data_IF_317401330334
#
_entry.id   IF_317401330334
#
_cell.length_a   1.000
_cell.length_b   1.000
_cell.length_c   1.000
_cell.angle_alpha   90.00
_cell.angle_beta   90.00
_cell.angle_gamma   90.00
#
_symmetry.space_group_name_H-M   'P 1'
#
loop_
_entity.id
_entity.type
_entity.pdbx_description
1 polymer ?
#
# COMPACT_ATOMS: atom_id res chain seq x y z
N UNK A 1 -29.34 -82.47 36.82
CA UNK A 1 -28.62 -82.79 35.11
C UNK A 1 -28.11 -81.44 34.53
N UNK A 2 -27.38 -80.66 34.11
CA UNK A 2 -26.05 -81.16 33.59
C UNK A 2 -25.37 -80.05 32.89
N UNK A 3 -23.64 -80.08 33.30
CA UNK A 3 -23.20 -79.30 32.31
C UNK A 3 -23.49 -78.51 31.21
N UNK A 4 -22.88 -77.45 30.47
CA UNK A 4 -22.00 -77.26 29.71
C UNK A 4 -21.72 -75.25 29.53
N UNK A 5 -20.29 -75.29 30.20
CA UNK A 5 -19.57 -74.57 29.21
C UNK A 5 -19.45 -72.83 29.35
N UNK A 6 -18.53 -72.65 29.96
CA UNK A 6 -17.86 -71.33 29.54
C UNK A 6 -17.36 -70.91 28.25
N UNK A 7 -17.74 -70.33 27.47
CA UNK A 7 -16.47 -69.81 26.38
C UNK A 7 -17.51 -68.14 25.79
N UNK A 8 -16.15 -67.25 26.10
CA UNK A 8 -16.45 -66.04 24.89
C UNK A 8 -16.83 -65.09 25.83
N UNK A 9 -15.78 -64.36 26.58
CA UNK A 9 -15.22 -63.28 26.54
C UNK A 9 -14.20 -62.82 25.48
N UNK A 10 -15.12 -61.76 24.75
CA UNK A 10 -14.75 -60.90 23.81
C UNK A 10 -15.12 -59.33 24.05
N UNK A 11 -13.67 -58.86 24.41
CA UNK A 11 -13.54 -57.39 24.98
C UNK A 11 -13.80 -56.95 23.35
N UNK A 12 -15.05 -55.93 23.00
CA UNK A 12 -14.60 -55.44 21.90
C UNK A 12 -14.42 -53.76 22.33
N UNK A 13 -13.11 -54.21 22.00
CA UNK A 13 -12.02 -52.67 22.41
C UNK A 13 -12.74 -51.46 21.30
N UNK A 14 -12.87 -50.12 21.91
CA UNK A 14 -13.43 -48.79 21.67
C UNK A 14 -12.43 -48.67 20.09
N UNK A 15 -13.54 -48.46 18.72
CA UNK A 15 -12.84 -47.66 17.80
C UNK A 15 -13.74 -46.40 17.78
N UNK A 16 -12.73 -45.24 18.80
CA UNK A 16 -13.02 -43.77 18.98
C UNK A 16 -12.19 -43.89 17.52
N UNK A 17 -12.86 -43.69 16.60
CA UNK A 17 -12.19 -43.23 15.20
C UNK A 17 -11.86 -41.48 15.56
N UNK A 18 -10.07 -41.53 15.79
CA UNK A 18 -9.91 -40.55 15.97
C UNK A 18 -9.64 -39.84 14.71
N UNK A 19 -10.50 -39.33 13.94
CA UNK A 19 -10.30 -38.48 12.53
C UNK A 19 -9.39 -36.96 13.45
N UNK A 20 -8.35 -37.47 13.42
CA UNK A 20 -7.06 -36.67 13.85
C UNK A 20 -6.26 -36.83 12.79
N UNK A 21 -6.55 -36.47 11.78
CA UNK A 21 -5.95 -36.28 10.25
C UNK A 21 -6.26 -36.41 9.09
N UNK A 22 -7.06 -35.58 8.79
CA UNK A 22 -7.29 -34.73 7.30
C UNK A 22 -6.34 -33.38 7.19
N UNK A 23 -5.35 -33.71 6.43
CA UNK A 23 -4.48 -33.26 6.00
C UNK A 23 -5.08 -32.13 5.80
N UNK A 24 -4.36 -30.67 5.48
CA UNK A 24 -4.42 -29.44 4.49
C UNK A 24 -5.26 -29.63 3.57
N UNK A 25 -6.94 -29.04 3.22
CA UNK A 25 -7.35 -28.46 2.58
C UNK A 25 -6.64 -27.79 1.59
N UNK A 26 -5.62 -28.28 0.47
CA UNK A 26 -4.20 -27.48 -0.05
C UNK A 26 -5.34 -26.08 -0.77
N UNK A 27 -5.27 -25.27 -0.17
CA UNK A 27 -5.67 -24.03 -0.24
C UNK A 27 -4.41 -23.19 -1.00
N UNK A 28 -4.77 -22.61 -2.00
CA UNK A 28 -6.27 -22.45 -2.30
C UNK A 28 -6.73 -23.27 -3.53
N UNK A 29 -7.82 -23.59 -3.33
CA UNK A 29 -8.56 -24.94 -4.51
C UNK A 29 -9.49 -24.28 -5.62
N UNK A 30 -9.87 -23.23 -5.58
CA UNK A 30 -10.67 -22.50 -6.40
C UNK A 30 -9.56 -21.24 -6.71
N UNK A 31 -10.06 -19.98 -7.24
CA UNK A 31 -9.36 -18.75 -7.96
C UNK A 31 -9.60 -18.23 -6.52
N UNK A 32 -8.84 -17.44 -6.64
CA UNK A 32 -8.35 -15.96 -5.20
C UNK A 32 -9.22 -14.81 -6.13
N UNK A 33 -9.83 -13.90 -5.46
CA UNK A 33 -10.61 -12.91 -5.63
C UNK A 33 -10.02 -11.38 -4.96
N UNK A 34 -8.99 -11.03 -5.91
CA UNK A 34 -7.77 -9.46 -5.18
C UNK A 34 -9.20 -8.43 -5.43
N UNK A 35 -9.73 -7.79 -4.42
CA UNK A 35 -10.54 -6.24 -4.25
C UNK A 35 -9.62 -5.53 -4.38
N UNK A 36 -9.03 -4.41 -5.37
CA UNK A 36 -8.44 -3.61 -5.77
C UNK A 36 -9.47 -1.88 -5.76
N UNK A 37 -8.79 -1.36 -4.59
CA UNK A 37 -9.66 -0.05 -4.57
C UNK A 37 -8.62 1.02 -5.72
N UNK A 38 -8.49 1.00 -6.64
CA UNK A 38 -8.26 2.20 -7.55
C UNK A 38 -8.79 1.74 -9.34
N UNK A 39 -8.76 2.20 -10.14
CA UNK A 39 -9.24 2.65 -11.68
C UNK A 39 -8.17 1.49 -12.36
N UNK A 40 -8.62 0.48 -13.43
CA UNK A 40 -7.42 -0.21 -13.69
C UNK A 40 -6.57 0.59 -14.95
N UNK A 41 -5.31 0.14 -14.66
CA UNK A 41 -4.52 0.71 -15.28
C UNK A 41 -4.01 1.86 -14.15
N UNK A 42 -4.06 2.19 -12.90
CA UNK A 42 -3.42 3.09 -11.73
C UNK A 42 -3.00 2.59 -11.16
N UNK A 43 -2.10 3.59 -10.36
CA UNK A 43 -1.08 3.04 -9.21
C UNK A 43 -1.30 2.13 -8.08
N UNK A 44 -2.56 1.29 -8.43
CA UNK A 44 -2.81 0.18 -7.56
C UNK A 44 -2.96 -1.06 -8.00
N UNK A 45 -3.87 -0.87 -9.32
CA UNK A 45 -4.17 -1.92 -9.81
C UNK A 45 -2.95 -2.44 -10.79
N UNK A 46 -1.91 -1.79 -11.62
CA UNK A 46 -0.67 -2.46 -12.10
C UNK A 46 -0.23 -3.22 -11.19
N UNK A 47 0.17 -2.84 -10.38
CA UNK A 47 0.95 -3.72 -8.71
C UNK A 47 0.59 -5.29 -8.39
N UNK A 48 -1.31 -4.82 -8.35
CA UNK A 48 -2.59 -5.82 -8.46
C UNK A 48 -1.95 -7.06 -9.00
N UNK A 49 -2.19 -6.36 -9.84
CA UNK A 49 -2.12 -7.12 -11.67
C UNK A 49 -0.65 -8.04 -11.67
N UNK A 50 0.42 -7.67 -11.64
CA UNK A 50 1.78 -8.17 -11.31
C UNK A 50 1.56 -9.09 -10.60
N UNK A 51 1.24 -8.44 -9.31
CA UNK A 51 1.22 -9.82 -7.49
C UNK A 51 0.07 -10.98 -7.53
N UNK A 52 -0.66 -10.61 -8.62
CA UNK A 52 -2.01 -11.62 -9.01
C UNK A 52 -1.14 -12.83 -9.99
N UNK A 53 -0.94 -11.76 -11.25
CA UNK A 53 0.09 -12.88 -12.24
C UNK A 53 1.03 -13.94 -11.30
N UNK A 54 2.06 -13.14 -11.00
CA UNK A 54 3.35 -14.27 -10.28
C UNK A 54 2.49 -15.60 -9.25
N UNK A 55 1.47 -14.84 -8.05
CA UNK A 55 0.96 -16.05 -7.11
C UNK A 55 0.13 -16.99 -8.30
N UNK A 56 -0.53 -16.65 -9.16
CA UNK A 56 -1.10 -17.83 -10.09
C UNK A 56 0.04 -18.84 -10.14
N UNK A 57 0.80 -17.99 -11.29
CA UNK A 57 1.99 -18.84 -11.80
C UNK A 57 2.48 -19.55 -10.75
N UNK A 58 2.74 -18.96 -9.28
CA UNK A 58 3.85 -19.56 -8.26
C UNK A 58 2.95 -20.55 -7.15
N UNK A 59 1.12 -20.48 -7.26
CA UNK A 59 0.51 -20.97 -6.42
C UNK A 59 -0.34 -22.09 -7.25
N UNK A 60 -0.05 -21.91 -8.88
CA UNK A 60 -1.09 -23.09 -9.70
C UNK A 60 -2.60 -23.02 -9.71
N UNK A 61 -3.47 -21.88 -8.90
CA UNK A 61 -4.32 -21.27 -9.01
C UNK A 61 -4.54 -19.74 -9.29
N UNK A 62 -5.71 -19.49 -10.28
CA UNK A 62 -5.68 -18.17 -10.69
C UNK A 62 -6.05 -17.28 -9.41
N UNK A 63 -5.43 -15.77 -9.23
CA UNK A 63 -5.49 -14.71 -8.50
C UNK A 63 -6.15 -13.77 -9.57
N UNK A 64 -7.63 -13.72 -9.09
CA UNK A 64 -7.85 -12.64 -10.15
C UNK A 64 -8.70 -11.01 -9.47
N UNK A 65 -7.91 -10.11 -10.06
CA UNK A 65 -8.19 -8.61 -10.24
C UNK A 65 -9.36 -8.40 -9.98
N UNK A 66 -10.29 -7.47 -9.43
CA UNK A 66 -11.34 -6.74 -9.45
C UNK A 66 -11.37 -5.74 -9.05
N UNK A 67 -11.73 -4.81 -9.86
CA UNK A 67 -11.47 -3.14 -8.98
C UNK A 67 -13.20 -2.58 -8.73
N UNK A 68 -13.11 -2.37 -7.63
CA UNK A 68 -14.47 -1.56 -6.65
C UNK A 68 -13.93 -0.20 -6.43
N UNK A 69 -14.20 0.57 -6.88
CA UNK A 69 -13.59 2.02 -7.00
C UNK A 69 -14.69 3.51 -6.44
N UNK A 70 -14.26 4.01 -5.96
CA UNK A 70 -15.43 5.27 -5.35
C UNK A 70 -15.25 5.69 -3.65
N UNK A 71 -15.64 6.81 -3.16
CA UNK A 71 -15.62 7.02 -1.98
C UNK A 71 -14.51 7.15 -1.47
N UNK A 72 -13.11 7.48 -2.00
CA UNK A 72 -11.54 7.36 -1.45
C UNK A 72 -10.95 6.16 -1.17
N UNK A 73 -11.52 4.92 -1.68
CA UNK A 73 -11.46 3.42 -1.15
C UNK A 73 -12.48 2.88 -0.52
N UNK A 74 -13.27 3.39 0.07
CA UNK A 74 -14.10 3.00 1.42
C UNK A 74 -14.68 1.74 0.51
N UNK A 75 -15.14 1.80 -0.45
CA UNK A 75 -16.19 1.01 -1.13
C UNK A 75 -15.64 -0.67 -1.33
N UNK A 76 -14.25 -0.25 -1.71
CA UNK A 76 -13.21 -2.15 -1.52
C UNK A 76 -13.55 -2.20 -0.43
N UNK A 77 -12.40 -1.72 0.49
CA UNK A 77 -12.89 -1.62 2.13
C UNK A 77 -13.97 -2.29 2.92
N UNK A 78 -15.29 -1.91 2.51
CA UNK A 78 -16.47 -2.24 2.88
C UNK A 78 -16.70 -3.34 2.23
N UNK A 79 -17.11 -3.61 1.00
CA UNK A 79 -16.55 -5.26 0.15
C UNK A 79 -15.72 -5.94 1.01
N UNK A 80 -15.00 -5.87 1.46
CA UNK A 80 -13.78 -7.03 1.97
C UNK A 80 -14.06 -7.20 3.17
N UNK A 81 -14.48 -6.37 4.23
CA UNK A 81 -14.90 -6.21 5.71
C UNK A 81 -16.15 -7.13 5.75
N UNK A 82 -16.72 -7.07 4.76
CA UNK A 82 -18.27 -8.09 4.91
C UNK A 82 -18.29 -9.72 4.11
N UNK A 83 -17.28 -9.58 3.46
CA UNK A 83 -16.59 -10.87 3.18
C UNK A 83 -16.62 -12.29 3.89
N UNK A 84 -16.79 -13.36 3.38
CA UNK A 84 -16.70 -14.53 4.40
C UNK A 84 -14.85 -14.55 4.42
N UNK A 85 -14.22 -14.63 5.81
CA UNK A 85 -13.31 -14.55 6.52
C UNK A 85 -12.44 -16.22 5.87
N UNK A 86 -12.39 -16.57 4.36
CA UNK A 86 -11.98 -18.43 3.69
C UNK A 86 -10.68 -17.98 3.44
N UNK A 87 -10.46 -16.60 3.09
CA UNK A 87 -9.45 -16.45 1.84
C UNK A 87 -9.04 -16.11 0.11
N UNK A 88 -10.75 -16.73 0.01
CA UNK A 88 -10.59 -16.27 -1.35
C UNK A 88 -11.59 -14.98 -1.88
N UNK A 89 -11.44 -14.06 -1.04
CA UNK A 89 -12.02 -12.48 -1.37
C UNK A 89 -10.86 -12.02 -0.37
N UNK A 90 -10.00 -11.01 -1.13
CA UNK A 90 -9.14 -10.80 -0.08
C UNK A 90 -8.90 -9.23 -0.85
N UNK A 91 -8.38 -8.01 -0.21
CA UNK A 91 -8.14 -6.89 -0.50
C UNK A 91 -6.47 -6.93 -0.79
N UNK A 92 -6.08 -6.21 -1.92
CA UNK A 92 -5.46 -5.58 -2.55
C UNK A 92 -5.61 -4.37 -2.37
N UNK A 93 -5.46 -4.02 -1.13
CA UNK A 93 -5.30 -2.47 -0.68
C UNK A 93 -3.80 -1.29 -0.52
N UNK A 94 -3.76 -0.35 -0.72
CA UNK A 94 -3.33 0.59 -0.57
C UNK A 94 -3.01 1.56 0.75
N UNK A 95 -2.07 2.40 1.33
CA UNK A 95 -2.01 2.61 2.26
C UNK A 95 -3.09 3.88 2.71
N UNK A 96 -3.94 4.39 2.06
CA UNK A 96 -5.20 5.25 2.13
C UNK A 96 -6.02 4.23 2.77
N UNK A 97 -6.37 2.93 2.23
CA UNK A 97 -7.07 1.77 2.79
C UNK A 97 -7.09 1.53 4.54
N UNK A 98 -5.48 1.08 4.15
CA UNK A 98 -5.21 0.38 5.43
C UNK A 98 -5.10 1.77 6.35
N UNK A 99 -4.10 3.02 6.28
CA UNK A 99 -3.67 4.36 7.18
C UNK A 99 -4.53 5.26 6.79
N UNK A 100 -5.30 6.16 6.24
CA UNK A 100 -5.55 7.53 5.69
C UNK A 100 -6.96 7.64 6.22
N UNK A 101 -7.51 7.04 4.97
CA UNK A 101 -9.38 7.29 5.39
C UNK A 101 -10.02 7.35 6.71
N UNK A 102 -9.62 6.45 7.96
CA UNK A 102 -10.33 6.77 9.54
C UNK A 102 -9.98 8.30 9.57
N UNK A 103 -8.62 8.77 9.45
CA UNK A 103 -8.63 10.09 9.73
C UNK A 103 -9.13 10.97 8.96
N UNK A 104 -9.61 10.91 7.32
CA UNK A 104 -9.77 12.15 6.62
C UNK A 104 -11.59 11.90 6.55
N UNK A 105 -11.82 10.96 6.75
CA UNK A 105 -13.31 10.55 6.37
C UNK A 105 -14.44 10.37 8.21
N UNK A 106 -15.10 11.53 8.54
CA UNK A 106 -15.84 11.54 9.65
C UNK A 106 -16.60 10.10 9.90
N UNK A 107 -16.87 9.68 9.04
CA UNK A 107 -17.89 8.41 8.82
C UNK A 107 -17.41 7.13 8.31
N UNK A 108 -16.80 6.46 8.67
CA UNK A 108 -16.64 5.00 8.06
C UNK A 108 -17.59 3.48 8.11
N UNK A 109 -17.87 2.96 7.11
CA UNK A 109 -18.80 2.05 7.00
C UNK A 109 -17.81 0.72 8.01
N UNK A 110 -17.02 0.53 8.20
CA UNK A 110 -15.64 -0.68 8.97
C UNK A 110 -14.39 0.12 9.36
N UNK A 111 -14.18 -0.49 10.36
CA UNK A 111 -13.12 -0.64 11.81
C UNK A 111 -11.89 -0.35 10.21
N UNK A 112 -10.75 -0.10 9.81
CA UNK A 112 -9.97 -0.68 9.62
C UNK A 112 -8.65 -1.25 10.38
N UNK A 113 -9.10 -1.50 12.04
CA UNK A 113 -8.16 -2.00 12.56
C UNK A 113 -8.94 -3.55 13.02
N UNK A 114 -9.90 -3.59 13.67
CA UNK A 114 -11.15 -5.06 13.22
C UNK A 114 -11.42 -5.73 12.87
N UNK A 115 -11.69 -4.87 11.57
CA UNK A 115 -12.20 -5.51 10.15
C UNK A 115 -11.09 -6.29 9.43
N UNK A 116 -9.87 -6.20 9.56
CA UNK A 116 -9.11 -6.90 8.44
C UNK A 116 -7.60 -6.98 9.22
N UNK A 117 -7.41 -8.67 9.27
CA UNK A 117 -6.06 -9.31 9.32
C UNK A 117 -4.87 -9.32 8.12
N UNK A 118 -3.95 -8.46 8.62
CA UNK A 118 -2.90 -8.06 7.49
C UNK A 118 -1.99 -9.53 7.28
N UNK A 119 -2.11 -9.62 5.65
CA UNK A 119 -1.08 -10.93 5.03
C UNK A 119 0.26 -10.76 4.98
N UNK A 120 0.44 -9.22 3.51
CA UNK A 120 2.05 -8.99 3.71
C UNK A 120 1.71 -7.91 2.77
N UNK A 121 2.81 -7.27 3.18
CA UNK A 121 3.16 -5.99 2.33
C UNK A 121 3.57 -6.38 0.94
N UNK A 122 3.13 -6.04 -0.20
CA UNK A 122 3.71 -6.61 -1.66
C UNK A 122 4.18 -5.56 -2.21
N UNK A 123 4.13 -3.95 -1.80
CA UNK A 123 5.01 -3.19 -2.55
C UNK A 123 5.21 -1.90 -1.72
N UNK A 124 6.12 -1.36 -2.30
CA UNK A 124 6.05 0.23 -1.33
C UNK A 124 6.82 1.19 -2.96
N UNK A 125 6.33 2.29 -3.10
CA UNK A 125 6.51 3.30 -3.94
C UNK A 125 7.14 4.37 -3.17
N UNK A 126 8.21 5.14 -3.32
CA UNK A 126 7.88 6.35 -2.68
C UNK A 126 7.90 7.79 -3.55
N UNK A 127 7.56 8.90 -3.00
CA UNK A 127 7.34 9.97 -3.44
C UNK A 127 8.57 10.73 -3.98
N UNK A 128 8.62 11.14 -5.40
CA UNK A 128 9.33 12.79 -5.61
C UNK A 128 8.94 13.47 -5.39
N UNK A 129 9.46 14.71 -4.47
CA UNK A 129 9.80 16.23 -4.72
C UNK A 129 9.94 16.43 -6.30
N UNK A 130 9.15 16.80 -6.49
CA UNK A 130 9.84 17.27 -8.17
C UNK A 130 9.59 18.43 -8.61
N UNK A 131 9.98 19.44 -9.37
CA UNK A 131 9.85 20.77 -9.91
C UNK A 131 10.11 20.90 -11.28
N UNK A 132 9.25 21.95 -12.01
CA UNK A 132 9.93 22.82 -13.15
C UNK A 132 11.20 22.93 -13.42
N UNK A 133 11.79 22.10 -14.09
CA UNK A 133 13.42 22.17 -14.30
C UNK A 133 13.95 23.97 -14.63
N UNK A 134 12.80 24.81 -15.08
CA UNK A 134 13.18 26.31 -14.97
C UNK A 134 13.30 27.09 -14.11
N UNK A 135 12.67 26.37 -12.77
CA UNK A 135 12.68 27.40 -11.52
C UNK A 135 14.47 27.60 -11.01
N UNK A 136 14.70 28.34 -10.37
CA UNK A 136 16.14 28.82 -9.75
C UNK A 136 16.70 27.71 -9.29
N UNK A 137 15.84 26.66 -8.35
CA UNK A 137 16.53 25.99 -7.55
C UNK A 137 16.91 24.51 -8.08
N UNK A 138 18.45 23.73 -8.18
CA UNK A 138 18.46 22.55 -8.78
C UNK A 138 18.51 21.53 -7.60
N UNK A 139 18.28 22.09 -6.58
CA UNK A 139 18.46 20.96 -5.21
C UNK A 139 17.72 21.59 -4.03
N UNK A 140 17.25 20.30 -2.95
CA UNK A 140 16.05 20.12 -2.37
C UNK A 140 16.85 21.64 -0.96
N UNK A 141 18.19 21.98 -0.61
CA UNK A 141 18.32 23.13 -0.15
C UNK A 141 18.65 24.08 -0.44
N UNK A 142 18.36 24.53 -1.95
CA UNK A 142 18.39 25.38 -2.42
C UNK A 142 16.76 25.86 -2.78
N UNK A 143 16.10 25.03 -2.72
CA UNK A 143 14.28 25.03 -2.40
C UNK A 143 14.15 25.65 -1.60
N UNK A 144 14.38 24.96 -0.36
CA UNK A 144 14.07 25.26 1.23
C UNK A 144 14.36 26.57 1.31
N UNK A 145 15.60 26.92 0.81
CA UNK A 145 16.46 28.34 1.10
C UNK A 145 15.50 29.30 0.29
N UNK A 146 15.02 29.22 -1.19
CA UNK A 146 14.26 29.59 -2.09
C UNK A 146 12.75 30.22 -1.08
N UNK A 147 12.20 28.84 -0.56
CA UNK A 147 11.02 28.91 -0.27
C UNK A 147 10.87 30.18 0.93
N UNK A 148 11.55 29.61 1.91
CA UNK A 148 12.12 30.63 3.33
C UNK A 148 12.36 32.14 2.97
N UNK A 149 13.03 32.58 2.03
CA UNK A 149 12.88 33.94 1.15
C UNK A 149 11.78 34.19 0.75
N UNK A 150 11.05 33.66 0.20
CA UNK A 150 9.93 34.09 -0.90
C UNK A 150 9.12 33.55 -0.23
N UNK A 151 8.10 33.57 1.03
CA UNK A 151 6.66 33.08 1.82
C UNK A 151 5.29 32.90 1.30
N UNK A 152 5.15 32.12 0.46
CA UNK A 152 3.53 32.21 -0.05
C UNK A 152 3.63 32.29 -1.61
N UNK A 153 5.00 32.38 -2.36
CA UNK A 153 5.02 32.75 -3.52
C UNK A 153 5.18 31.18 -4.15
N UNK A 154 5.12 30.11 -3.22
CA UNK A 154 5.86 28.61 -3.89
C UNK A 154 4.25 28.34 -4.45
N UNK A 155 3.70 27.65 -5.60
CA UNK A 155 2.64 26.97 -5.60
C UNK A 155 2.86 25.16 -5.82
N UNK A 156 2.21 24.88 -4.85
CA UNK A 156 2.54 23.52 -4.70
C UNK A 156 0.97 22.78 -5.34
N UNK A 157 1.40 22.28 -6.27
CA UNK A 157 0.12 20.87 -6.92
C UNK A 157 0.06 20.03 -6.52
N UNK A 158 -0.98 19.26 -6.45
CA UNK A 158 -1.42 18.01 -6.06
C UNK A 158 -2.58 17.28 -6.72
N UNK A 159 -2.91 16.17 -6.89
CA UNK A 159 -3.88 15.54 -7.80
C UNK A 159 -5.52 15.54 -6.57
N UNK A 160 -4.80 16.35 -5.63
CA UNK A 160 -6.72 17.08 -5.41
C UNK A 160 -6.84 16.64 -3.59
N UNK A 161 -7.35 17.35 -2.59
CA UNK A 161 -7.47 17.11 -1.50
C UNK A 161 -7.58 15.81 -0.73
N UNK A 162 -7.51 15.46 0.15
CA UNK A 162 -6.94 14.32 1.00
C UNK A 162 -6.05 13.17 0.07
N UNK A 163 -5.18 13.27 -1.08
CA UNK A 163 -4.58 12.62 -1.88
C UNK A 163 -3.23 12.47 -1.32
N UNK A 164 -2.87 11.43 -1.05
CA UNK A 164 -1.40 10.91 -0.46
C UNK A 164 -0.60 12.02 -0.78
N UNK A 165 -0.32 12.43 -1.85
CA UNK A 165 0.71 13.83 -2.27
C UNK A 165 0.22 15.23 -1.36
N UNK A 166 -0.99 14.93 -1.17
CA UNK A 166 -1.53 16.51 -1.22
C UNK A 166 -1.22 16.22 0.87
N UNK A 167 -1.13 14.71 0.96
CA UNK A 167 -1.06 14.82 2.61
C UNK A 167 0.61 14.65 2.90
N UNK A 168 1.30 14.56 1.97
CA UNK A 168 2.57 14.54 1.97
C UNK A 168 2.96 15.93 1.99
N UNK A 169 2.75 16.77 1.31
CA UNK A 169 2.73 18.21 1.24
C UNK A 169 2.66 19.12 2.77
N UNK A 170 1.11 18.87 3.22
CA UNK A 170 1.12 18.64 4.38
C UNK A 170 2.04 18.53 5.91
N UNK A 171 2.28 17.30 5.60
CA UNK A 171 3.37 16.78 6.07
C UNK A 171 4.96 17.73 5.72
N UNK A 172 5.20 18.11 5.07
CA UNK A 172 6.30 18.95 4.73
C UNK A 172 5.99 20.59 5.00
N UNK A 173 4.95 21.09 5.29
CA UNK A 173 4.44 22.42 5.70
C UNK A 173 5.23 22.32 7.20
N UNK A 174 4.04 21.08 7.73
CA UNK A 174 3.94 21.00 9.53
C UNK A 174 5.60 20.79 9.79
N UNK A 175 6.30 19.75 9.55
CA UNK A 175 7.92 19.91 9.57
C UNK A 175 8.60 20.69 9.35
N UNK A 176 8.72 21.53 8.05
CA UNK A 176 9.28 22.60 7.94
C UNK A 176 9.51 23.52 8.03
N UNK A 177 8.07 24.01 8.68
CA UNK A 177 7.15 25.49 8.30
C UNK A 177 7.04 25.97 6.69
N UNK A 178 7.33 25.57 6.20
CA UNK A 178 7.48 25.62 4.24
C UNK A 178 5.80 27.13 4.42
N UNK A 179 5.58 27.93 3.44
CA UNK A 179 4.62 28.30 3.46
C UNK A 179 4.44 28.61 1.64
N UNK A 180 4.44 27.60 1.71
CA UNK A 180 3.74 27.45 0.19
C UNK A 180 1.85 27.71 0.05
N UNK A 181 1.60 27.95 -1.22
CA UNK A 181 -0.12 27.82 -1.54
C UNK A 181 -0.10 26.76 -2.25
N UNK A 182 -1.69 25.19 -1.72
CA UNK A 182 -1.36 24.24 -2.43
C UNK A 182 -2.45 24.41 -3.58
N UNK A 183 -2.71 23.96 -4.54
CA UNK A 183 -3.01 24.25 -5.81
C UNK A 183 -3.79 22.83 -6.10
N UNK A 184 -4.94 22.59 -5.63
CA UNK A 184 -5.65 21.22 -6.16
C UNK A 184 -5.61 20.91 -7.54
N UNK A 185 -5.57 20.05 -8.16
CA UNK A 185 -6.15 19.28 -9.51
C UNK A 185 -6.85 18.54 -9.47
N UNK A 186 -7.37 17.92 -10.80
CA UNK A 186 -8.40 16.82 -10.95
C UNK A 186 -7.26 15.39 -11.00
N UNK A 187 -6.50 15.30 -10.09
CA UNK A 187 -5.78 13.92 -10.07
C UNK A 187 -4.52 14.65 -10.76
N UNK A 188 -3.41 13.49 -10.77
CA UNK A 188 -1.49 13.67 -10.44
C UNK A 188 -1.13 14.13 -11.96
N UNK A 189 -1.89 13.08 -13.20
CA UNK A 189 -1.66 13.95 -14.12
C UNK A 189 -1.72 14.74 -14.82
N UNK A 190 -3.18 15.53 -14.43
CA UNK A 190 -3.00 17.06 -14.29
C UNK A 190 -2.38 17.89 -13.65
N UNK A 191 -2.20 17.59 -12.42
CA UNK A 191 -1.02 18.47 -11.57
C UNK A 191 0.47 18.33 -12.09
N UNK A 192 0.90 17.23 -12.27
CA UNK A 192 2.22 17.13 -13.27
C UNK A 192 2.23 17.99 -15.00
N UNK A 193 1.08 17.87 -15.74
CA UNK A 193 1.32 18.86 -16.41
C UNK A 193 1.35 20.11 -15.70
N UNK A 194 0.37 20.57 -15.23
CA UNK A 194 0.66 22.14 -14.95
C UNK A 194 2.35 22.56 -14.09
N UNK A 195 2.82 21.59 -13.56
CA UNK A 195 4.24 22.00 -13.04
C UNK A 195 4.91 21.96 -14.48
N UNK A 196 4.75 21.07 -15.28
CA UNK A 196 5.92 21.21 -16.55
C UNK A 196 5.55 22.47 -16.96
N UNK A 197 4.36 23.05 -17.36
CA UNK A 197 3.60 24.13 -17.82
C UNK A 197 4.66 25.31 -17.14
N UNK A 198 4.45 25.16 -16.14
CA UNK A 198 5.24 26.60 -15.20
C UNK A 198 3.79 27.27 -14.91
N UNK A 199 2.50 26.34 -14.61
CA UNK A 199 1.30 26.91 -14.16
C UNK A 199 1.45 26.92 -12.28
N UNK A 200 2.40 25.81 -11.90
CA UNK A 200 2.81 25.02 -10.02
C UNK A 200 4.26 25.10 -10.51
N UNK A 201 4.74 25.04 -9.29
CA UNK A 201 5.75 25.37 -9.15
C UNK A 201 7.10 23.78 -9.12
N UNK A 202 6.01 23.07 -7.72
CA UNK A 202 6.79 21.70 -7.74
C UNK A 202 5.34 21.01 -7.15
N UNK A 203 5.27 19.59 -6.87
CA UNK A 203 4.53 18.47 -6.72
C UNK A 203 5.23 17.42 -5.56
N UNK A 204 5.00 16.65 -5.01
CA UNK A 204 4.88 15.48 -5.14
C UNK A 204 4.01 14.48 -5.64
N UNK A 205 4.75 13.09 -6.22
CA UNK A 205 3.85 12.23 -7.47
C UNK A 205 5.22 11.31 -7.52
N UNK A 206 4.89 10.42 -8.32
CA UNK A 206 5.25 8.66 -8.30
C UNK A 206 6.05 8.79 -9.65
N UNK A 207 6.19 9.71 -10.16
CA UNK A 207 6.28 9.99 -11.85
C UNK A 207 8.16 9.97 -12.27
N UNK A 208 8.34 8.31 -12.23
CA UNK A 208 10.29 8.79 -12.57
C UNK A 208 10.15 8.93 -13.90
N UNK A 209 9.34 8.43 -14.70
CA UNK A 209 9.78 8.28 -16.46
C UNK A 209 9.98 9.98 -16.59
N UNK A 210 8.83 10.80 -15.87
CA UNK A 210 9.19 12.46 -16.27
C UNK A 210 10.30 13.12 -15.82
N UNK A 211 11.59 12.73 -14.99
CA UNK A 211 12.20 13.04 -14.32
C UNK A 211 13.36 12.26 -15.23
N UNK A 212 13.71 11.43 -15.42
CA UNK A 212 14.17 10.38 -16.21
C UNK A 212 14.10 11.00 -17.91
N UNK A 213 13.53 11.51 -18.39
CA UNK A 213 13.31 12.55 -19.85
C UNK A 213 13.54 13.97 -19.87
N UNK A 214 13.83 14.47 -18.19
CA UNK A 214 14.28 15.82 -18.24
C UNK A 214 12.67 16.84 -17.94
N UNK A 215 11.38 16.11 -18.36
CA UNK A 215 10.62 17.59 -18.16
C UNK A 215 10.46 17.72 -16.58
N UNK A 216 10.75 17.12 -15.90
CA UNK A 216 10.29 17.78 -14.48
C UNK A 216 11.85 17.41 -13.40
N UNK A 217 12.24 17.60 -12.61
CA UNK A 217 13.64 17.85 -12.08
C UNK A 217 13.59 17.31 -10.50
N UNK A 218 13.83 16.40 -10.04
CA UNK A 218 13.88 15.58 -9.06
C UNK A 218 14.37 16.42 -7.94
N UNK A 219 14.17 16.43 -6.72
CA UNK A 219 14.77 17.73 -5.39
C UNK A 219 14.94 16.50 -4.52
N UNK A 220 14.13 15.60 -4.18
CA UNK A 220 14.46 14.98 -2.98
C UNK A 220 13.29 13.99 -3.25
N UNK A 221 13.73 12.57 -2.44
CA UNK A 221 12.65 11.26 -2.44
C UNK A 221 12.24 11.01 -0.97
N UNK A 222 11.09 10.29 -0.49
CA UNK A 222 10.28 10.47 0.50
C UNK A 222 10.38 9.18 0.79
N UNK A 223 11.44 8.21 0.55
CA UNK A 223 11.39 6.38 0.95
C UNK A 223 12.86 6.67 1.68
N UNK A 224 12.81 5.68 2.38
CA UNK A 224 14.04 5.32 3.57
C UNK A 224 15.31 5.35 2.71
N UNK A 225 15.48 5.04 1.56
CA UNK A 225 16.74 4.69 0.67
C UNK A 225 16.77 5.29 -0.55
N UNK A 226 17.82 5.98 -1.19
CA UNK A 226 17.79 6.70 -2.44
C UNK A 226 17.02 5.78 -3.77
N UNK A 227 16.32 6.25 -4.40
CA UNK A 227 16.51 5.24 -5.76
C UNK A 227 17.77 4.98 -6.62
N UNK A 228 17.96 3.54 -7.26
CA UNK A 228 19.09 3.14 -7.49
C UNK A 228 19.04 3.61 -9.22
N UNK A 229 17.92 4.21 -9.43
CA UNK A 229 17.64 4.55 -10.89
C UNK A 229 18.12 6.25 -10.95
N UNK A 230 17.28 6.53 -9.45
CA UNK A 230 17.82 7.91 -9.68
C UNK A 230 19.32 8.94 -7.93
N UNK A 231 20.51 8.09 -8.45
CA UNK A 231 21.27 7.63 -6.86
C UNK A 231 21.59 9.26 -6.87
N UNK A 232 21.58 10.49 -7.88
CA UNK A 232 21.73 11.65 -7.08
C UNK A 232 20.80 12.23 -6.16
N UNK A 233 19.74 11.94 -6.35
CA UNK A 233 18.07 12.48 -5.65
C UNK A 233 18.75 12.10 -4.12
N UNK A 234 18.57 13.00 -2.94
CA UNK A 234 18.67 12.32 -1.98
C UNK A 234 17.58 11.98 -1.04
N UNK A 235 17.16 11.23 0.11
CA UNK A 235 16.17 10.70 1.04
C UNK A 235 16.14 12.47 1.67
N UNK A 236 14.84 12.43 2.05
CA UNK A 236 14.40 13.56 2.92
C UNK A 236 14.86 12.88 3.91
N UNK A 237 15.21 12.03 4.67
CA UNK A 237 15.88 11.61 5.76
C UNK A 237 17.81 12.47 5.83
N UNK A 238 18.09 12.24 4.57
CA UNK A 238 19.68 12.34 4.68
C UNK A 238 19.67 13.79 4.66
N UNK A 239 18.42 14.78 4.47
CA UNK A 239 18.89 16.15 4.52
C UNK A 239 17.75 16.63 5.63
N UNK A 240 18.26 15.82 6.59
CA UNK A 240 17.74 16.40 8.33
C UNK A 240 16.41 15.62 8.37
N UNK A 241 15.22 15.71 7.62
CA UNK A 241 13.54 15.14 7.92
C UNK A 241 13.03 13.77 8.00
N UNK A 242 14.21 13.25 8.71
CA UNK A 242 13.57 11.39 8.82
C UNK A 242 12.17 11.30 8.82
N UNK A 243 11.35 12.28 9.47
CA UNK A 243 10.08 11.83 9.45
C UNK A 243 9.06 12.14 8.63
N UNK A 244 9.57 12.84 7.29
CA UNK A 244 9.30 12.97 5.99
C UNK A 244 9.27 11.88 4.98
N UNK A 245 9.39 10.28 5.62
CA UNK A 245 9.41 9.26 5.11
C UNK A 245 7.89 9.28 4.81
N UNK A 246 7.20 9.38 3.31
CA UNK A 246 6.03 9.29 2.75
C UNK A 246 5.71 8.29 1.77
N UNK A 247 5.27 7.18 1.47
CA UNK A 247 5.34 6.09 0.88
C UNK A 247 4.07 6.05 -0.08
N UNK A 248 3.55 5.36 -1.07
CA UNK A 248 2.57 4.64 -1.50
C UNK A 248 2.73 2.68 -1.70
N UNK A 249 2.55 2.50 -0.54
CA UNK A 249 2.68 1.26 -0.23
C UNK A 249 1.31 0.57 -0.63
N UNK A 250 1.38 -0.84 -0.82
CA UNK A 250 0.40 -1.93 -1.28
C UNK A 250 0.50 -2.82 -0.58
N UNK A 251 -0.81 -4.17 0.21
CA UNK A 251 -0.50 -5.10 0.68
C UNK A 251 -1.65 -5.88 0.07
N UNK A 252 -1.50 -7.21 0.83
CA UNK A 252 -2.90 -8.44 1.11
C UNK A 252 -3.13 -8.34 2.25
N UNK A 253 -4.88 -8.14 2.45
CA UNK A 253 -5.05 -8.18 3.95
C UNK A 253 -6.26 -9.58 3.93
N UNK A 254 -6.79 -9.52 4.81
CA UNK A 254 -7.96 -10.59 4.55
C UNK A 254 -9.23 -9.74 5.72
N UNK A 255 -10.24 -10.43 5.39
CA UNK A 255 -11.74 -10.03 6.30
C UNK A 255 -11.25 -10.61 7.64
N UNK A 256 -11.28 -9.99 8.93
CA UNK A 256 -11.40 -10.29 10.06
C UNK A 256 -11.75 -11.72 10.52
N UNK A 257 -10.88 -12.49 11.12
CA UNK A 257 -11.31 -13.97 11.46
C UNK A 257 -11.21 -15.03 10.14
N UNK A 258 -9.81 -14.88 9.15
CA UNK A 258 -9.07 -15.05 8.39
C UNK A 258 -8.18 -16.32 8.91
N UNK A 259 -8.64 -17.81 8.79
CA UNK A 259 -7.80 -18.53 9.06
C UNK A 259 -5.94 -18.19 9.62
N UNK A 260 -5.16 -18.64 10.13
CA UNK A 260 -4.11 -18.58 10.33
C UNK A 260 -2.86 -18.74 9.64
N UNK A 261 -3.65 -20.04 9.31
CA UNK A 261 -3.04 -21.00 8.34
C UNK A 261 -3.14 -20.32 6.46
N UNK A 262 -4.46 -19.74 6.21
CA UNK A 262 -4.32 -19.07 4.93
C UNK A 262 -3.67 -17.91 5.04
N UNK A 263 -3.48 -17.13 6.46
CA UNK A 263 -2.39 -16.12 6.47
C UNK A 263 -1.35 -16.30 6.23
N UNK A 264 -0.45 -17.51 7.13
CA UNK A 264 0.65 -17.74 7.21
C UNK A 264 0.73 -18.21 5.49
N UNK A 265 0.20 -19.27 4.54
CA UNK A 265 0.50 -19.66 3.43
C UNK A 265 0.36 -18.27 2.10
N UNK A 266 -0.33 -17.37 2.35
CA UNK A 266 -0.03 -16.56 1.52
C UNK A 266 0.82 -15.45 2.14
N UNK A 267 1.63 -15.71 2.85
CA UNK A 267 2.18 -14.81 3.13
C UNK A 267 3.96 -15.17 2.45
N UNK A 268 3.99 -16.41 2.79
CA UNK A 268 4.80 -17.09 2.36
C UNK A 268 5.22 -16.89 0.91
N UNK A 269 3.86 -17.16 0.03
CA UNK A 269 4.14 -17.62 -1.09
C UNK A 269 4.28 -15.64 -1.76
N UNK A 270 4.17 -14.90 -1.01
CA UNK A 270 4.48 -13.63 -1.26
C UNK A 270 5.85 -13.31 -1.17
N UNK A 271 5.97 -13.55 -0.04
CA UNK A 271 7.52 -13.52 0.35
C UNK A 271 7.99 -14.20 -1.08
N UNK A 272 8.11 -16.06 -1.34
CA UNK A 272 8.58 -16.38 -2.16
C UNK A 272 8.61 -15.55 -3.87
N UNK A 273 7.60 -15.28 -4.15
CA UNK A 273 7.31 -14.18 -5.38
C UNK A 273 8.07 -12.75 -5.22
N UNK A 274 7.94 -12.64 -4.24
CA UNK A 274 8.87 -10.96 -4.44
C UNK A 274 10.10 -10.66 -4.55
N UNK A 275 10.89 -11.86 -4.21
CA UNK A 275 12.23 -12.40 -4.21
C UNK A 275 12.61 -12.73 -6.10
N UNK A 276 11.90 -13.56 -6.85
CA UNK A 276 12.09 -13.79 -7.89
C UNK A 276 12.88 -12.86 -8.84
N UNK A 277 13.63 -13.07 -10.07
CA UNK A 277 14.54 -12.49 -10.45
C UNK A 277 13.38 -11.55 -11.40
N UNK A 278 12.44 -12.09 -12.00
CA UNK A 278 11.49 -12.21 -13.15
C UNK A 278 10.69 -11.04 -12.65
N UNK A 279 10.02 -11.10 -11.33
CA UNK A 279 9.29 -10.26 -10.94
C UNK A 279 9.70 -8.88 -10.62
N UNK A 280 11.04 -9.08 -10.21
CA UNK A 280 12.02 -7.39 -9.68
C UNK A 280 11.97 -6.88 -11.11
N UNK A 281 12.00 -7.63 -11.78
CA UNK A 281 12.96 -7.06 -13.08
C UNK A 281 11.44 -6.60 -13.95
N UNK A 282 10.43 -6.79 -13.84
CA UNK A 282 9.11 -6.07 -14.02
C UNK A 282 8.35 -5.02 -13.44
N UNK A 283 8.14 -5.13 -11.83
CA UNK A 283 8.75 -4.58 -10.53
C UNK A 283 9.08 -3.20 -11.12
N UNK A 284 10.59 -3.15 -11.37
CA UNK A 284 11.22 -2.10 -11.55
C UNK A 284 11.07 -1.19 -12.93
N UNK A 285 10.82 -1.75 -14.02
CA UNK A 285 9.96 -1.02 -15.06
C UNK A 285 9.35 -0.10 -14.77
N UNK A 286 7.87 -0.92 -14.21
CA UNK A 286 6.83 0.14 -13.49
C UNK A 286 7.48 0.87 -12.30
N UNK A 287 8.40 0.80 -12.00
CA UNK A 287 8.66 1.83 -10.69
C UNK A 287 8.24 1.68 -9.72
N UNK A 288 7.96 0.42 -9.20
CA UNK A 288 7.42 -0.04 -7.73
C UNK A 288 8.83 -1.09 -6.98
N UNK A 289 9.02 -1.01 -5.63
CA UNK A 289 9.67 -1.50 -5.24
C UNK A 289 9.04 -3.08 -4.48
N UNK A 290 9.74 -4.54 -4.84
CA UNK A 290 9.02 -5.07 -3.92
C UNK A 290 9.27 -5.21 -2.67
N UNK A 291 8.17 -5.87 -1.61
CA UNK A 291 8.48 -5.60 -0.55
C UNK A 291 7.71 -6.79 0.21
N UNK A 292 8.50 -7.32 1.39
CA UNK A 292 7.80 -8.41 1.57
C UNK A 292 7.98 -8.70 3.37
N UNK A 293 8.04 -9.40 3.98
CA UNK A 293 7.79 -9.42 5.32
C UNK A 293 7.08 -10.29 6.11
N UNK A 294 6.70 -9.98 7.50
CA UNK A 294 5.75 -10.88 8.00
C UNK A 294 4.62 -9.98 8.00
N UNK A 295 3.37 -10.91 8.20
CA UNK A 295 2.10 -10.13 8.74
C UNK A 295 2.21 -9.24 9.98
N UNK A 296 2.48 -9.31 11.02
CA UNK A 296 3.00 -8.63 12.04
C UNK A 296 3.60 -7.28 11.54
N UNK A 297 4.90 -7.12 11.02
CA UNK A 297 5.15 -6.36 10.71
C UNK A 297 4.53 -5.39 9.82
N UNK A 298 3.78 -6.08 8.81
CA UNK A 298 2.86 -5.53 8.14
C UNK A 298 1.72 -4.49 8.98
N UNK A 299 1.31 -5.12 9.58
CA UNK A 299 0.27 -4.66 11.47
C UNK A 299 0.93 -3.56 11.67
N UNK A 300 2.31 -3.90 11.81
CA UNK A 300 2.85 -2.88 12.66
C UNK A 300 3.09 -1.41 11.72
N UNK A 301 3.33 -1.69 10.70
CA UNK A 301 3.95 -0.74 9.50
C UNK A 301 2.09 -0.07 9.41
N UNK A 302 1.12 -0.48 9.03
CA UNK A 302 -0.03 0.03 9.24
C UNK A 302 -0.56 0.99 10.39
N UNK A 303 -0.27 0.48 11.48
CA UNK A 303 -0.48 1.23 12.77
C UNK A 303 0.22 2.35 12.89
N UNK A 304 1.58 2.24 12.63
CA UNK A 304 2.36 3.55 12.68
C UNK A 304 2.30 4.63 11.34
N UNK A 305 2.03 4.25 10.34
CA UNK A 305 1.37 5.13 9.64
C UNK A 305 -0.37 5.91 10.17
N UNK A 306 -1.40 4.74 10.52
CA UNK A 306 -2.56 5.14 11.11
C UNK A 306 -2.14 6.46 11.96
N UNK A 307 -1.03 6.66 13.00
CA UNK A 307 -1.19 7.49 14.34
C UNK A 307 -0.07 8.90 13.47
N UNK A 308 0.53 8.69 12.40
CA UNK A 308 1.09 9.51 11.70
C UNK A 308 0.27 10.27 10.74
N UNK A 309 -0.45 9.92 10.06
CA UNK A 309 -1.29 10.55 9.49
C UNK A 309 -2.71 11.15 10.34
N UNK A 310 -3.37 10.65 11.66
CA UNK A 310 -4.33 10.56 12.17
C UNK A 310 -3.90 12.40 12.85
N UNK A 311 -2.37 12.39 12.97
CA UNK A 311 -1.91 13.68 13.41
C UNK A 311 -1.67 14.96 12.31
N UNK A 312 -1.08 14.57 11.06
CA UNK A 312 -1.21 14.93 9.94
C UNK A 312 -2.24 15.95 9.53
N UNK A 313 -3.41 14.82 9.61
CA UNK A 313 -4.91 15.43 8.96
C UNK A 313 -5.58 16.25 10.03
N UNK A 314 -5.23 16.14 11.44
CA UNK A 314 -6.06 16.98 12.24
C UNK A 314 -4.88 18.47 12.67
N UNK A 315 -3.76 18.34 12.66
CA UNK A 315 -3.17 19.54 12.65
C UNK A 315 -2.86 20.21 11.01
N UNK A 316 -3.38 19.60 9.84
CA UNK A 316 -3.60 20.51 8.36
C UNK A 316 -4.72 21.08 8.44
N UNK A 317 -6.07 20.18 9.00
CA UNK A 317 -7.29 20.54 8.74
C UNK A 317 -7.49 19.81 7.31
N UNK A 318 -6.60 19.34 7.01
CA UNK A 318 -7.31 18.20 5.89
C UNK A 318 -8.34 17.58 5.65
N UNK A 319 -9.03 17.55 4.42
CA UNK A 319 -10.68 16.63 4.73
C UNK A 319 -10.34 16.19 3.62
N UNK A 320 -11.34 15.04 3.57
CA UNK A 320 -12.05 14.30 2.33
C UNK A 320 -13.24 14.92 1.80
N UNK A 321 -13.07 15.88 0.92
CA UNK A 321 -14.83 16.95 0.24
C UNK A 321 -15.94 16.13 0.36
#
# INVERSE_FOLDING_TARGET
>A
MGWCLLRGAIATIALCSLSIGTLAQSYPQRPVCLIVPGAAGGPTDVPARLVAEGLSALVGQRFVVENRIGAGVIIAGETVARAEPNGYTLPYGNSSLYAINQALFEKMPYDPVASFVMIGMATNSPQLLVANPRLPYQTIKEFLDYAKANPGKINFASGGPATLPHLTYELMRLTTGLQALHVPYKGGAPAATAVIAGEADVLFDLIRTRVQSGELRALAITGKARDPDLPLVPTMAEIGYPEMTSTSWTGIAGPAGTPKEVVGYLNAKLNELIVQSEFRTKARVIGIVPQGGTPEEFAAHAGAERVKWARVVKESGAKAN
#
